data_IF_857305717238
#
_entry.id   IF_857305717238
#
_cell.length_a   1.000
_cell.length_b   1.000
_cell.length_c   1.000
_cell.angle_alpha   90.00
_cell.angle_beta   90.00
_cell.angle_gamma   90.00
#
_symmetry.space_group_name_H-M   'P 1'
#
loop_
_entity.id
_entity.type
_entity.pdbx_description
1 polymer ?
#
# COMPACT_ATOMS: atom_id res chain seq x y z
N UNK A 1 23.27 -10.37 -10.76
CA UNK A 1 22.84 -8.76 -10.77
C UNK A 1 21.72 -8.43 -9.96
N UNK A 2 21.87 -7.74 -9.50
CA UNK A 2 20.64 -6.95 -8.63
C UNK A 2 19.46 -6.90 -9.56
N UNK A 3 18.16 -7.67 -8.68
CA UNK A 3 16.82 -7.27 -9.38
C UNK A 3 15.92 -6.56 -9.22
N UNK A 4 15.37 -6.34 -10.30
CA UNK A 4 14.50 -5.05 -10.28
C UNK A 4 12.91 -5.63 -9.61
N UNK A 5 12.61 -4.73 -8.45
CA UNK A 5 11.91 -5.08 -7.57
C UNK A 5 9.98 -5.30 -7.82
N UNK A 6 9.10 -5.88 -7.90
CA UNK A 6 8.10 -5.96 -8.05
C UNK A 6 7.04 -5.22 -6.72
N UNK A 7 6.85 -3.49 -7.22
CA UNK A 7 6.15 -2.81 -6.14
C UNK A 7 4.91 -2.67 -7.10
N UNK A 8 3.97 -3.06 -5.38
CA UNK A 8 2.39 -2.97 -5.85
C UNK A 8 1.84 -2.18 -5.03
N UNK A 9 1.50 -1.27 -5.61
CA UNK A 9 1.07 0.03 -4.76
C UNK A 9 -0.84 0.03 -4.51
N UNK A 10 -0.90 0.24 -3.62
CA UNK A 10 -3.08 -0.10 -3.12
C UNK A 10 -3.05 1.33 -2.58
N UNK A 11 -4.34 2.16 -3.63
CA UNK A 11 -4.88 3.46 -3.09
C UNK A 11 -6.29 3.10 -2.59
N UNK A 12 -6.64 3.02 -1.22
CA UNK A 12 -8.04 2.80 -0.71
C UNK A 12 -8.96 4.22 -1.20
N UNK A 13 -8.89 5.10 -1.97
CA UNK A 13 -9.50 6.01 -2.12
C UNK A 13 -10.73 5.18 -3.06
N UNK A 14 -11.95 6.24 -2.84
CA UNK A 14 -13.24 5.52 -3.59
C UNK A 14 -13.31 6.84 -4.83
N UNK A 15 -12.83 7.63 -4.60
CA UNK A 15 -12.82 8.61 -5.59
C UNK A 15 -11.60 8.99 -6.65
N UNK A 16 -11.68 9.85 -7.76
CA UNK A 16 -10.98 10.21 -8.09
C UNK A 16 -11.48 11.87 -8.39
N UNK A 17 -10.64 13.08 -8.36
CA UNK A 17 -8.83 12.90 -8.34
C UNK A 17 -9.01 12.61 -6.53
N UNK A 18 -7.75 12.41 -6.18
CA UNK A 18 -7.98 11.61 -4.93
C UNK A 18 -5.96 11.89 -4.33
N UNK A 19 -6.48 12.84 -3.02
CA UNK A 19 -5.02 12.88 -2.30
C UNK A 19 -4.39 11.76 -2.12
N UNK A 20 -5.24 10.80 -1.79
CA UNK A 20 -4.58 9.69 -1.30
C UNK A 20 -3.53 8.87 -2.49
N UNK A 21 -3.98 8.80 -3.56
CA UNK A 21 -3.51 8.00 -4.50
C UNK A 21 -2.57 9.47 -4.80
N UNK A 22 -2.51 10.28 -4.77
CA UNK A 22 -1.25 11.38 -4.97
C UNK A 22 -0.02 10.98 -4.04
N UNK A 23 -0.23 10.77 -2.88
CA UNK A 23 0.38 10.98 -2.10
C UNK A 23 1.11 8.92 -2.03
N UNK A 24 0.37 8.68 -2.50
CA UNK A 24 0.93 6.84 -2.95
C UNK A 24 1.78 6.54 -3.88
N UNK A 25 1.45 7.70 -5.23
CA UNK A 25 1.91 7.71 -6.53
C UNK A 25 3.48 8.64 -6.44
N UNK A 26 3.26 9.84 -5.55
CA UNK A 26 4.52 10.41 -5.01
C UNK A 26 5.27 9.44 -4.03
N UNK A 27 5.08 8.61 -3.45
CA UNK A 27 6.21 7.64 -2.62
C UNK A 27 6.46 6.88 -3.71
N UNK A 28 5.96 6.16 -4.36
CA UNK A 28 6.32 5.28 -5.47
C UNK A 28 7.37 5.77 -6.36
N UNK A 29 6.93 7.12 -6.79
CA UNK A 29 7.97 7.56 -7.60
C UNK A 29 9.10 7.82 -6.86
N UNK A 30 9.52 8.57 -5.77
CA UNK A 30 10.36 8.40 -4.93
C UNK A 30 11.76 7.28 -4.68
N UNK A 31 10.40 6.08 -4.60
CA UNK A 31 11.28 5.15 -4.26
C UNK A 31 11.94 4.63 -5.91
N UNK A 32 11.29 4.92 -7.04
CA UNK A 32 11.80 4.38 -8.24
C UNK A 32 13.05 5.59 -8.96
N UNK A 33 12.84 6.16 -8.17
CA UNK A 33 14.05 7.58 -8.65
C UNK A 33 15.66 6.81 -7.50
N UNK A 34 15.50 6.05 -6.89
CA UNK A 34 16.04 5.47 -5.54
C UNK A 34 16.55 4.03 -6.27
N UNK A 35 15.60 3.19 -6.62
CA UNK A 35 15.85 1.60 -6.86
C UNK A 35 15.01 1.37 -8.18
N UNK A 36 15.42 0.36 -9.09
CA UNK A 36 14.86 0.08 -10.43
C UNK A 36 13.30 -0.74 -9.72
N UNK A 37 12.33 -0.81 -9.99
CA UNK A 37 10.60 -0.86 -9.91
C UNK A 37 10.48 -1.43 -10.94
N UNK A 38 9.47 -2.18 -10.76
CA UNK A 38 8.23 -2.56 -11.86
C UNK A 38 7.27 -2.14 -10.89
N UNK A 39 6.26 -1.31 -11.46
CA UNK A 39 5.14 -0.95 -10.70
C UNK A 39 4.17 -1.49 -11.16
N UNK A 40 3.21 -1.45 -10.06
CA UNK A 40 1.10 -1.92 -10.35
C UNK A 40 0.68 -1.31 -9.05
N UNK A 41 -0.28 -0.19 -9.52
CA UNK A 41 -1.16 0.56 -9.09
C UNK A 41 -2.38 0.11 -8.81
N UNK A 42 -2.92 -0.50 -7.67
CA UNK A 42 -4.19 -0.68 -7.35
C UNK A 42 -5.43 0.41 -6.66
N UNK A 43 -6.41 0.69 -7.36
CA UNK A 43 -6.77 2.16 -7.24
C UNK A 43 -8.79 0.92 -6.82
N UNK A 44 -8.91 1.37 -5.01
CA UNK A 44 -9.88 0.50 -5.04
C UNK A 44 -11.38 1.52 -5.17
N UNK A 45 -11.15 2.28 -5.66
CA UNK A 45 -11.99 3.31 -5.91
C UNK A 45 -12.69 2.69 -7.72
N UNK A 46 -12.12 2.31 -8.51
CA UNK A 46 -11.66 1.22 -9.62
C UNK A 46 -11.88 -0.43 -9.64
N UNK A 47 -11.26 -0.63 -8.48
CA UNK A 47 -11.63 -2.61 -8.43
C UNK A 47 -13.00 -2.44 -7.66
N UNK A 48 -13.34 -1.39 -6.91
CA UNK A 48 -14.41 -2.00 -5.73
C UNK A 48 -15.45 -2.41 -6.14
N UNK A 49 -16.45 -1.47 -7.45
CA UNK A 49 -17.56 -2.12 -8.26
C UNK A 49 -17.51 -3.72 -8.45
N UNK A 50 -16.21 -4.32 -8.98
CA UNK A 50 -16.25 -5.68 -9.15
C UNK A 50 -15.25 -6.67 -7.87
N UNK A 51 -15.22 -6.18 -6.71
CA UNK A 51 -15.02 -6.68 -5.86
C UNK A 51 -16.50 -6.20 -4.61
N UNK A 52 -17.73 -5.39 -4.95
CA UNK A 52 -18.37 -5.81 -3.82
C UNK A 52 -19.25 -6.86 -4.41
N UNK A 53 -20.14 -7.47 -3.71
CA UNK A 53 -20.36 -8.54 -3.42
C UNK A 53 -19.92 -9.76 -3.12
N UNK A 54 -18.44 -10.43 -3.35
CA UNK A 54 -17.72 -11.28 -3.42
C UNK A 54 -17.82 -11.54 -2.14
N UNK A 55 -18.00 -12.84 -1.13
CA UNK A 55 -17.93 -13.20 -0.07
C UNK A 55 -16.38 -14.02 0.40
N UNK A 56 -15.96 -14.91 -1.05
CA UNK A 56 -15.25 -15.83 -0.97
C UNK A 56 -14.14 -15.54 -2.13
N UNK A 57 -13.05 -15.76 -2.23
CA UNK A 57 -11.52 -15.54 -3.42
C UNK A 57 -12.96 -16.09 -4.78
N UNK A 58 -13.19 -17.73 -5.23
CA UNK A 58 -13.51 -18.02 -5.80
C UNK A 58 -14.60 -16.87 -7.00
N UNK A 59 -15.51 -16.21 -6.16
CA UNK A 59 -16.37 -15.24 -6.74
C UNK A 59 -15.64 -14.16 -7.10
N UNK A 60 -14.22 -13.96 -6.89
CA UNK A 60 -13.71 -12.71 -7.55
C UNK A 60 -13.88 -12.68 -8.93
N UNK A 61 -13.90 -11.65 -10.12
CA UNK A 61 -14.06 -11.67 -11.15
C UNK A 61 -12.01 -11.49 -11.30
N UNK A 62 -11.68 -11.94 -12.59
CA UNK A 62 -10.44 -12.72 -13.19
C UNK A 62 -9.61 -11.28 -12.86
N UNK A 63 -9.95 -9.99 -13.14
CA UNK A 63 -8.96 -9.05 -12.70
C UNK A 63 -8.66 -8.66 -11.67
N UNK A 64 -9.72 -8.98 -10.83
CA UNK A 64 -9.89 -8.46 -9.52
C UNK A 64 -8.64 -9.37 -8.71
N UNK A 65 -9.00 -11.14 -9.01
CA UNK A 65 -8.00 -12.13 -8.57
C UNK A 65 -6.48 -11.33 -8.88
N UNK A 66 -6.34 -10.95 -10.54
CA UNK A 66 -5.33 -10.58 -10.63
C UNK A 66 -4.71 -9.62 -10.08
N UNK A 67 -5.13 -8.86 -9.29
CA UNK A 67 -4.69 -7.30 -8.67
C UNK A 67 -4.15 -8.04 -6.85
N UNK A 68 -5.21 -8.96 -6.04
CA UNK A 68 -5.07 -10.05 -5.08
C UNK A 68 -3.74 -10.59 -5.17
N UNK A 69 -3.73 -11.45 -6.19
CA UNK A 69 -2.39 -12.24 -6.56
C UNK A 69 -0.57 -11.49 -7.16
N UNK A 70 -1.57 -10.14 -7.43
CA UNK A 70 -0.27 -9.22 -7.33
C UNK A 70 0.28 -8.57 -6.45
N UNK A 71 -0.47 -7.99 -5.01
CA UNK A 71 -0.67 -8.41 -3.69
C UNK A 71 0.35 -8.92 -2.91
N UNK A 72 0.06 -10.36 -3.71
CA UNK A 72 0.48 -11.51 -2.56
C UNK A 72 2.11 -11.96 -3.24
N UNK A 73 2.59 -11.41 -4.26
CA UNK A 73 3.90 -11.50 -5.03
C UNK A 73 4.32 -10.45 -5.23
N UNK A 74 3.77 -8.94 -4.40
CA UNK A 74 4.84 -8.29 -4.36
C UNK A 74 5.90 -8.28 -3.51
N UNK A 75 7.28 -7.99 -4.17
CA UNK A 75 8.53 -7.75 -3.53
C UNK A 75 8.60 -5.98 -2.45
N UNK A 76 7.87 -5.67 -2.49
CA UNK A 76 7.45 -4.30 -2.06
C UNK A 76 6.20 -3.53 -1.85
N UNK A 77 5.46 -3.12 -0.90
CA UNK A 77 3.64 -3.01 -0.67
C UNK A 77 4.16 -1.03 -0.46
N UNK A 78 3.42 -0.13 -1.31
CA UNK A 78 2.93 1.22 -1.38
C UNK A 78 1.57 1.14 -0.62
N UNK A 79 1.03 1.31 0.40
CA UNK A 79 -0.75 1.35 1.32
C UNK A 79 -0.54 2.49 1.47
N UNK A 80 -1.70 3.32 1.10
CA UNK A 80 -2.52 4.15 1.55
C UNK A 80 -3.97 4.33 1.65
N UNK A 81 -4.56 5.26 3.04
CA UNK A 81 -5.98 5.00 2.66
C UNK A 81 -6.72 6.35 2.81
N UNK A 82 -7.74 6.70 2.55
CA UNK A 82 -8.23 8.33 3.21
C UNK A 82 -8.99 7.61 4.00
N UNK A 83 -8.49 8.50 5.51
CA UNK A 83 -9.32 8.78 6.97
C UNK A 83 -11.01 8.57 6.65
N UNK A 84 -11.53 7.22 6.99
CA UNK A 84 -13.19 7.32 6.87
C UNK A 84 -13.85 6.90 8.26
N UNK A 85 -14.08 7.75 8.63
CA UNK A 85 -15.05 7.11 10.73
C UNK A 85 -13.42 6.47 11.19
N UNK A 86 -12.98 7.21 11.49
CA UNK A 86 -11.77 7.55 12.28
C UNK A 86 -10.88 5.90 12.18
N UNK A 87 -10.78 5.32 10.47
CA UNK A 87 -10.22 4.51 10.13
C UNK A 87 -9.74 4.37 8.57
N UNK A 88 -9.39 3.10 7.86
CA UNK A 88 -9.65 3.27 6.56
C UNK A 88 -10.87 2.53 6.24
N UNK A 89 -11.43 2.52 4.65
CA UNK A 89 -12.83 2.37 4.48
C UNK A 89 -12.80 0.88 4.49
N UNK A 90 -14.29 0.45 4.64
CA UNK A 90 -14.39 -0.73 4.45
C UNK A 90 -14.04 -1.79 3.26
N UNK A 91 -14.16 -0.70 2.33
CA UNK A 91 -13.53 -1.92 0.72
C UNK A 91 -11.91 -1.74 0.59
N UNK A 92 -11.24 -0.97 1.11
CA UNK A 92 -10.04 -1.08 1.94
C UNK A 92 -9.51 -2.45 2.76
N UNK A 93 -10.48 -2.69 3.97
CA UNK A 93 -10.44 -3.95 5.00
C UNK A 93 -10.97 -5.16 3.96
N UNK A 94 -12.06 -5.18 3.29
CA UNK A 94 -12.39 -6.29 2.40
C UNK A 94 -11.62 -6.68 1.20
N UNK A 95 -11.16 -5.61 0.31
CA UNK A 95 -9.95 -6.38 -0.63
C UNK A 95 -8.87 -6.87 0.40
N UNK A 96 -8.23 -6.47 1.03
CA UNK A 96 -7.37 -7.39 2.17
C UNK A 96 -7.41 -8.61 2.84
N UNK A 97 -8.82 -8.88 3.30
CA UNK A 97 -9.57 -9.97 3.69
C UNK A 97 -9.30 -11.26 2.61
N UNK A 98 -8.94 -10.99 1.29
CA UNK A 98 -8.61 -12.03 0.09
C UNK A 98 -7.37 -11.97 -0.16
N UNK A 99 -6.62 -11.51 0.66
CA UNK A 99 -4.82 -11.91 0.71
C UNK A 99 -4.59 -12.83 1.40
N UNK A 100 -3.84 -13.58 0.96
CA UNK A 100 -3.69 -15.34 1.93
C UNK A 100 -2.72 -14.48 2.96
N UNK A 101 -3.12 -15.13 4.04
CA UNK A 101 -2.74 -14.55 5.82
C UNK A 101 -0.84 -14.69 5.49
N UNK A 102 -0.61 -15.66 4.58
CA UNK A 102 1.12 -15.78 4.77
C UNK A 102 1.83 -14.97 3.63
N UNK A 103 0.85 -14.59 2.93
CA UNK A 103 1.34 -14.09 1.19
C UNK A 103 2.49 -12.91 1.48
N UNK A 104 2.53 -12.08 2.88
CA UNK A 104 3.30 -10.98 3.05
C UNK A 104 4.35 -11.32 3.95
N UNK A 105 4.59 -12.38 5.00
CA UNK A 105 5.46 -12.05 5.62
C UNK A 105 6.54 -11.97 5.03
N UNK A 106 7.64 -11.04 6.22
CA UNK A 106 8.66 -10.24 5.79
C UNK A 106 8.53 -9.48 4.53
N UNK A 107 7.88 -9.09 3.86
CA UNK A 107 7.12 -8.21 2.95
C UNK A 107 7.18 -6.79 3.20
N UNK A 108 8.65 -5.77 2.82
CA UNK A 108 8.68 -4.45 2.91
C UNK A 108 7.11 -3.70 2.82
N UNK A 109 6.42 -3.17 3.72
CA UNK A 109 5.26 -2.28 3.53
C UNK A 109 5.52 -0.92 4.26
N UNK A 110 5.53 0.52 2.91
CA UNK A 110 5.33 1.61 3.64
C UNK A 110 3.98 1.98 3.55
N UNK A 111 3.60 2.27 4.92
CA UNK A 111 2.29 2.97 4.98
C UNK A 111 2.06 4.54 4.87
N UNK A 112 0.67 4.88 4.27
CA UNK A 112 0.19 6.18 4.32
C UNK A 112 -0.81 6.45 4.14
N UNK A 113 -1.22 7.54 4.70
CA UNK A 113 -3.00 8.13 5.12
C UNK A 113 -3.04 9.51 4.77
N UNK A 114 -4.61 9.88 4.64
CA UNK A 114 -4.91 10.93 4.17
C UNK A 114 -5.80 11.40 5.41
N UNK A 115 -6.30 12.50 5.42
CA UNK A 115 -7.55 12.84 6.52
C UNK A 115 -7.72 14.12 6.50
N UNK A 116 -9.28 14.79 6.89
CA UNK A 116 -9.27 16.26 6.70
C UNK A 116 -8.64 16.70 7.96
N UNK A 117 -8.08 16.12 9.17
CA UNK A 117 -7.15 16.74 10.16
C UNK A 117 -6.05 15.85 10.67
N UNK A 118 -5.01 16.57 11.24
CA UNK A 118 -3.96 16.00 12.31
C UNK A 118 -4.50 14.90 12.96
N UNK A 119 -6.25 15.49 14.00
CA UNK A 119 -6.33 14.16 14.70
C UNK A 119 -6.35 12.97 14.36
N UNK A 120 -6.71 12.59 13.19
CA UNK A 120 -6.25 11.27 12.84
C UNK A 120 -5.08 10.95 12.33
N UNK A 121 -3.88 11.53 12.68
CA UNK A 121 -2.44 11.12 12.44
C UNK A 121 -2.48 9.73 12.87
N UNK A 122 -2.33 9.26 13.98
CA UNK A 122 -2.83 8.03 14.34
C UNK A 122 -2.99 6.56 13.64
N UNK A 123 -4.24 6.94 12.75
CA UNK A 123 -4.56 5.90 11.87
C UNK A 123 -3.35 4.74 11.44
N UNK A 124 -2.54 5.34 11.12
CA UNK A 124 -1.28 4.63 10.50
C UNK A 124 -0.47 3.63 11.75
N UNK A 125 -0.51 4.03 12.68
CA UNK A 125 -0.10 3.07 14.02
C UNK A 125 -1.15 2.14 14.70
N UNK A 126 -2.39 2.88 14.49
CA UNK A 126 -3.35 2.17 15.58
C UNK A 126 -4.58 1.44 14.41
N UNK A 127 -4.06 1.75 13.13
CA UNK A 127 -5.35 0.60 12.40
C UNK A 127 -4.15 0.10 11.46
N UNK A 128 -3.76 0.68 10.19
CA UNK A 128 -2.90 0.43 9.53
C UNK A 128 -1.93 -0.56 9.98
N UNK A 129 -1.12 -0.27 11.06
CA UNK A 129 0.08 -1.07 11.08
C UNK A 129 -0.54 -2.73 12.32
N UNK A 130 -1.22 -2.65 12.49
CA UNK A 130 -1.98 -3.81 13.09
C UNK A 130 -2.40 -4.69 12.26
N UNK A 131 -3.31 -4.19 11.20
CA UNK A 131 -3.71 -4.79 9.66
C UNK A 131 -2.61 -5.47 9.41
N UNK A 132 -1.24 -4.72 8.49
CA UNK A 132 0.14 -5.55 7.74
C UNK A 132 0.82 -6.39 9.30
N UNK A 133 0.49 -6.07 10.90
CA UNK A 133 1.36 -7.15 11.39
C UNK A 133 0.20 -8.20 11.34
N UNK A 134 -0.63 -8.32 11.57
CA UNK A 134 -1.23 -10.09 11.03
C UNK A 134 -1.01 -10.53 10.28
N UNK A 135 -0.43 -10.27 8.63
CA UNK A 135 0.33 -10.67 7.92
C UNK A 135 1.65 -10.91 8.14
N UNK A 136 2.11 -10.54 8.80
CA UNK A 136 3.64 -10.57 9.61
C UNK A 136 4.59 -9.71 8.52
N UNK A 137 3.92 -8.85 7.71
CA UNK A 137 4.58 -7.68 7.04
C UNK A 137 5.60 -6.86 7.64
N UNK A 138 6.57 -6.56 7.24
CA UNK A 138 8.13 -5.77 7.53
C UNK A 138 7.03 -3.94 7.59
N UNK A 139 6.45 -3.88 8.39
CA UNK A 139 5.71 -2.52 7.95
C UNK A 139 7.36 -1.37 8.37
N UNK A 140 7.30 -0.19 7.69
CA UNK A 140 8.46 0.37 7.43
C UNK A 140 8.26 1.68 8.36
N UNK A 141 8.94 1.96 9.80
CA UNK A 141 8.88 2.47 11.11
C UNK A 141 8.34 3.40 10.33
N UNK A 142 8.92 4.65 9.54
CA UNK A 142 7.94 5.77 9.10
C UNK A 142 6.63 5.79 8.38
N UNK A 143 5.40 6.47 8.87
CA UNK A 143 4.15 6.18 8.06
C UNK A 143 3.86 7.71 7.28
N UNK A 144 3.64 7.64 6.63
CA UNK A 144 3.45 9.26 6.14
C UNK A 144 1.68 10.13 5.85
N UNK A 145 1.47 10.56 6.94
CA UNK A 145 -0.11 11.09 6.91
C UNK A 145 -0.18 12.72 6.03
N UNK A 146 -0.83 12.71 5.62
CA UNK A 146 -1.28 14.14 5.21
C UNK A 146 -2.82 14.73 5.56
N UNK A 147 -2.86 15.86 5.58
CA UNK A 147 -4.31 16.31 5.89
C UNK A 147 -4.78 17.10 4.48
N UNK A 148 -5.96 17.55 4.24
CA UNK A 148 -6.71 18.15 3.48
C UNK A 148 -5.49 19.47 2.71
N UNK A 149 -4.89 20.28 3.92
CA UNK A 149 -4.24 21.91 3.40
C UNK A 149 -2.78 21.20 2.69
N UNK A 150 -2.35 19.96 2.82
CA UNK A 150 -1.15 19.44 2.45
C UNK A 150 -0.99 19.43 0.93
N UNK A 151 -2.46 19.77 0.34
CA UNK A 151 -2.40 19.81 -1.10
C UNK A 151 -3.34 20.74 -1.77
N UNK A 152 -2.92 21.07 -2.83
CA UNK A 152 -3.34 21.96 -4.02
C UNK A 152 -3.91 21.24 -5.16
N UNK A 153 -4.85 21.60 -5.33
CA UNK A 153 -5.40 21.26 -6.91
C UNK A 153 -4.97 19.16 -6.84
N UNK A 154 -5.10 18.73 -6.01
CA UNK A 154 -4.77 17.18 -5.40
C UNK A 154 -3.15 16.45 -6.01
N UNK A 155 -2.34 17.80 -5.61
CA UNK A 155 -1.06 17.68 -5.90
C UNK A 155 -0.62 18.10 -4.71
N UNK A 156 0.70 17.17 -3.76
CA UNK A 156 1.57 17.59 -2.45
C UNK A 156 1.89 19.05 -2.87
N UNK A 157 1.57 19.86 -1.83
CA UNK A 157 2.62 21.52 -2.34
C UNK A 157 2.97 21.91 -0.40
N UNK A 158 2.72 20.76 0.79
CA UNK A 158 3.00 21.17 2.25
C UNK A 158 4.51 21.03 1.88
N UNK A 159 5.74 21.62 2.13
CA UNK A 159 6.94 21.49 2.37
C UNK A 159 7.34 20.11 3.65
N UNK A 160 6.61 20.12 4.52
CA UNK A 160 6.99 19.44 5.70
C UNK A 160 5.94 18.04 5.31
N UNK A 161 5.42 17.89 4.43
CA UNK A 161 4.57 16.56 3.90
C UNK A 161 5.66 16.27 3.02
N UNK A 162 6.43 16.80 2.21
CA UNK A 162 7.09 16.21 0.98
C UNK A 162 8.41 15.61 1.63
N UNK A 163 9.03 16.75 2.93
CA UNK A 163 10.22 16.20 3.57
C UNK A 163 9.77 14.76 4.47
N UNK A 164 8.81 14.83 4.90
CA UNK A 164 8.27 13.41 5.78
C UNK A 164 8.41 12.35 4.39
N UNK A 165 7.65 12.43 3.43
CA UNK A 165 7.57 11.40 2.35
C UNK A 165 8.96 11.16 2.06
N UNK A 166 9.74 12.18 1.81
CA UNK A 166 11.43 12.30 1.25
C UNK A 166 12.13 10.81 2.94
N UNK A 167 12.02 11.34 3.78
CA UNK A 167 12.73 10.74 4.91
C UNK A 167 11.81 9.28 5.17
N UNK A 168 10.84 8.98 4.81
CA UNK A 168 9.74 7.45 5.05
C UNK A 168 10.61 6.91 3.82
N UNK A 169 10.83 6.99 2.59
CA UNK A 169 11.81 6.38 1.42
C UNK A 169 12.90 6.44 2.28
N UNK A 170 14.27 7.53 2.26
CA UNK A 170 15.30 7.23 2.66
C UNK A 170 15.41 6.24 3.32
N UNK A 171 14.47 5.83 4.34
CA UNK A 171 14.65 5.05 5.85
C UNK A 171 13.88 3.56 5.06
N UNK A 172 13.47 3.48 3.97
CA UNK A 172 13.33 1.96 3.53
C UNK A 172 14.12 2.06 2.80
N UNK A 173 15.47 2.72 1.92
CA UNK A 173 16.25 2.14 0.83
C UNK A 173 16.81 1.25 1.14
N UNK A 174 17.71 0.52 2.43
CA UNK A 174 18.00 0.11 3.21
C UNK A 174 18.10 -1.51 2.92
N UNK A 175 16.79 -1.57 3.46
CA UNK A 175 15.50 -2.97 3.26
C UNK A 175 15.47 -3.25 1.66
N UNK A 176 15.14 -1.91 0.37
CA UNK A 176 14.84 -2.31 -0.08
C UNK A 176 15.79 -2.62 -0.88
N UNK A 177 17.31 -2.28 -1.11
CA UNK A 177 18.40 -2.57 -1.26
C UNK A 177 19.00 -4.28 -1.20
N UNK A 178 18.66 -4.08 0.02
CA UNK A 178 18.98 -5.52 0.58
C UNK A 178 18.03 -6.75 -0.22
N UNK A 179 16.83 -6.36 -0.52
CA UNK A 179 15.53 -7.17 -1.12
C UNK A 179 16.06 -7.40 -2.34
N UNK A 180 16.90 -6.67 -3.25
CA UNK A 180 17.08 -6.41 -4.63
C UNK A 180 18.59 -7.40 -4.77
N UNK A 181 19.28 -7.86 -3.70
CA UNK A 181 20.21 -8.81 -4.02
C UNK A 181 20.26 -10.02 -3.01
N UNK A 182 19.11 -10.82 -2.35
CA UNK A 182 18.23 -11.58 -1.96
C UNK A 182 18.21 -12.16 -3.13
N UNK A 183 18.19 -13.70 -3.32
CA UNK A 183 17.49 -14.43 -4.40
C UNK A 183 15.55 -13.76 -3.86
N UNK A 184 14.87 -13.76 -4.90
CA UNK A 184 13.64 -13.98 -4.73
C UNK A 184 12.97 -15.04 -3.66
N UNK A 185 12.24 -14.54 -2.54
CA UNK A 185 12.02 -15.42 -1.82
C UNK A 185 11.09 -16.63 -1.99
N UNK A 186 11.44 -18.02 -1.77
CA UNK A 186 10.45 -18.90 -2.39
C UNK A 186 9.39 -18.67 -1.36
N UNK A 187 8.44 -18.39 -2.24
CA UNK A 187 7.27 -18.52 -1.57
C UNK A 187 6.00 -19.50 -1.56
N UNK A 188 5.85 -19.85 -0.62
CA UNK A 188 5.04 -20.53 -0.27
C UNK A 188 3.72 -20.87 -1.59
N UNK A 189 3.62 -22.09 -1.94
CA UNK A 189 2.27 -22.44 -3.10
C UNK A 189 1.24 -22.21 -2.21
N UNK A 190 0.34 -20.79 -2.11
CA UNK A 190 -0.55 -20.61 -1.62
C UNK A 190 -1.80 -21.99 -1.92
N UNK A 191 -1.81 -22.67 -1.29
CA UNK A 191 -3.30 -23.30 -0.96
C UNK A 191 -4.61 -22.32 -1.22
N UNK A 192 -5.81 -22.89 -2.64
CA UNK A 192 -6.88 -21.78 -2.45
C UNK A 192 -7.36 -22.03 -0.78
N UNK A 193 -7.60 -20.48 -0.43
CA UNK A 193 -8.62 -21.06 1.05
C UNK A 193 -9.53 -21.40 0.36
N UNK A 194 -10.26 -22.01 0.99
CA UNK A 194 -11.84 -22.79 0.66
C UNK A 194 -12.75 -21.86 1.33
#
# INVERSE_FOLDING_TARGET
MARTLNLVAVSGSLQRPSRTLALVEHLVERIGDAVPIRVRTIELGTVGPRLAGALYRNQLPPEVEADIAAVEQADVLVVGSPVYRATYSGLFKHFFDFVHHEALVDVPVLLAATGGSERHALVIDHQLRPLFSFFQARTLPLGVYGTDKDFTDYRITDPALLARAALAVERALPLLRAGREAAAPARPVLAAVA
#
